data_IF_252717696815
#
_entry.id   IF_252717696815
#
_cell.length_a   1.000
_cell.length_b   1.000
_cell.length_c   1.000
_cell.angle_alpha   90.00
_cell.angle_beta   90.00
_cell.angle_gamma   90.00
#
_symmetry.space_group_name_H-M   'P 1'
#
loop_
_entity.id
_entity.type
_entity.pdbx_description
1 polymer ?
#
# COMPACT_ATOMS: atom_id res chain seq x y z
N UNK A 1 8.39 5.16 4.70
CA UNK A 1 9.01 4.88 5.53
C UNK A 1 10.76 4.02 4.46
N UNK A 2 11.38 4.84 5.54
CA UNK A 2 12.94 5.00 4.81
C UNK A 2 13.99 3.98 4.77
N UNK A 3 14.55 3.40 3.13
CA UNK A 3 15.64 2.31 3.54
C UNK A 3 16.81 2.55 4.18
N UNK A 4 16.85 3.86 4.94
CA UNK A 4 18.08 3.89 5.36
C UNK A 4 18.08 3.31 7.08
N UNK A 5 17.07 3.10 7.48
CA UNK A 5 16.47 2.62 8.59
C UNK A 5 15.55 1.33 8.59
N UNK A 6 15.39 0.58 8.18
CA UNK A 6 14.55 -0.37 7.45
C UNK A 6 14.68 -1.49 6.31
N UNK A 7 14.80 -2.92 6.71
CA UNK A 7 14.81 -3.78 5.60
C UNK A 7 13.15 -3.61 4.64
N UNK A 8 12.62 -2.48 4.88
CA UNK A 8 11.67 -2.36 3.81
C UNK A 8 11.70 -0.86 3.57
N UNK A 9 11.15 -0.29 2.32
CA UNK A 9 10.95 0.75 1.97
C UNK A 9 10.17 1.55 1.70
N UNK A 10 9.15 2.73 1.27
CA UNK A 10 7.81 2.72 0.90
C UNK A 10 7.82 4.18 0.52
N UNK A 11 7.47 4.95 -0.63
CA UNK A 11 7.22 6.26 -0.69
C UNK A 11 5.77 6.04 -1.28
N UNK A 12 5.56 7.65 -1.54
CA UNK A 12 3.53 7.23 -1.62
C UNK A 12 3.69 8.79 -2.42
N UNK A 13 2.81 9.10 -3.61
CA UNK A 13 2.46 10.13 -3.89
C UNK A 13 0.83 10.06 -4.08
N UNK A 14 0.55 11.09 -3.39
CA UNK A 14 -0.81 11.76 -3.42
C UNK A 14 -1.28 12.98 -4.77
N UNK A 15 -2.56 12.66 -5.49
CA UNK A 15 -2.84 13.67 -6.43
C UNK A 15 -3.07 14.81 -5.33
N UNK A 16 -3.33 16.30 -6.08
CA UNK A 16 -3.95 17.08 -5.73
C UNK A 16 -5.41 17.08 -4.97
N UNK A 17 -5.94 16.73 -6.28
CA UNK A 17 -7.34 16.50 -5.41
C UNK A 17 -7.74 15.18 -4.66
N UNK A 18 -6.70 14.53 -3.77
CA UNK A 18 -6.57 13.43 -2.97
C UNK A 18 -7.61 12.38 -3.79
N UNK A 19 -7.58 12.06 -4.54
CA UNK A 19 -8.95 11.20 -4.92
C UNK A 19 -7.91 9.97 -5.76
N UNK A 20 -6.55 10.40 -6.18
CA UNK A 20 -6.37 9.74 -6.60
C UNK A 20 -4.61 9.34 -6.12
N UNK A 21 -3.85 8.07 -5.57
CA UNK A 21 -2.60 7.65 -5.26
C UNK A 21 -2.23 6.81 -5.59
N UNK A 22 -0.60 6.88 -5.93
CA UNK A 22 0.47 5.59 -5.71
C UNK A 22 1.07 5.96 -4.84
N UNK A 23 1.11 4.07 -4.01
CA UNK A 23 2.44 3.67 -3.30
C UNK A 23 2.90 2.52 -3.86
N UNK A 24 4.97 3.24 -3.84
CA UNK A 24 5.93 1.72 -4.11
C UNK A 24 5.94 1.49 -2.52
N UNK A 25 6.28 0.26 -2.71
CA UNK A 25 6.62 -0.94 -1.44
C UNK A 25 7.29 -1.45 -2.18
N UNK A 26 9.03 -1.17 -1.06
CA UNK A 26 9.85 -2.48 -1.08
C UNK A 26 9.90 -3.46 -0.09
N UNK A 27 10.36 -4.69 -0.56
CA UNK A 27 11.03 -5.84 0.51
C UNK A 27 12.35 -5.88 -0.11
N UNK A 28 13.11 -5.57 0.81
CA UNK A 28 14.80 -5.55 -0.01
C UNK A 28 15.21 -6.77 0.75
N UNK A 29 15.64 -6.89 2.29
CA UNK A 29 16.24 -8.28 3.24
C UNK A 29 15.38 -7.97 4.35
N UNK A 30 14.02 -8.53 4.14
CA UNK A 30 13.53 -8.79 5.33
C UNK A 30 13.96 -9.98 6.27
N UNK A 31 14.12 -10.00 7.41
CA UNK A 31 14.47 -11.70 8.72
C UNK A 31 13.68 -12.14 8.82
N UNK A 32 13.72 -13.47 9.24
CA UNK A 32 13.10 -14.54 9.41
C UNK A 32 12.72 -14.23 10.90
N UNK A 33 11.34 -13.99 10.71
CA UNK A 33 10.88 -13.73 12.13
C UNK A 33 10.29 -12.43 12.50
N UNK A 34 10.76 -11.25 11.59
CA UNK A 34 10.51 -10.37 11.03
C UNK A 34 9.04 -9.83 11.47
N UNK A 35 9.01 -8.53 12.64
CA UNK A 35 7.52 -8.05 13.02
C UNK A 35 7.04 -7.25 12.04
N UNK A 36 6.87 -7.34 10.75
CA UNK A 36 5.45 -6.28 9.75
C UNK A 36 4.50 -5.50 10.64
N UNK A 37 4.53 -4.30 10.50
CA UNK A 37 3.36 -3.33 10.85
C UNK A 37 2.76 -2.97 9.72
N UNK A 38 1.76 -2.55 10.01
CA UNK A 38 0.71 -1.89 8.42
C UNK A 38 1.78 -0.82 8.47
N UNK A 39 1.70 -0.35 7.25
CA UNK A 39 1.87 0.89 6.71
C UNK A 39 0.91 1.86 7.12
N UNK A 40 1.04 3.28 7.54
CA UNK A 40 -0.43 4.40 7.73
C UNK A 40 -0.07 5.19 6.30
N UNK A 41 -1.18 5.31 5.60
CA UNK A 41 -1.03 6.37 4.44
C UNK A 41 -1.14 7.53 5.20
N UNK A 42 -0.98 9.01 4.01
CA UNK A 42 -0.97 9.91 4.35
C UNK A 42 -1.09 10.70 3.63
N UNK A 43 -2.07 12.06 3.80
CA UNK A 43 -2.60 12.98 3.14
C UNK A 43 -3.58 12.32 2.10
N UNK A 44 -4.50 11.41 2.68
CA UNK A 44 -5.90 11.19 2.34
C UNK A 44 -7.05 11.74 2.50
N UNK A 45 -7.93 11.81 2.11
CA UNK A 45 -9.36 12.63 2.81
C UNK A 45 -10.12 11.42 3.57
N UNK A 46 -10.27 11.76 5.36
CA UNK A 46 -10.70 10.59 5.66
C UNK A 46 -12.26 9.84 5.73
N UNK A 47 -12.75 11.16 4.51
CA UNK A 47 -14.36 10.94 5.12
C UNK A 47 -14.65 10.24 3.61
N UNK A 48 -13.45 9.93 2.88
CA UNK A 48 -13.79 9.20 1.46
C UNK A 48 -13.43 7.61 1.51
N UNK A 49 -14.02 6.44 0.77
CA UNK A 49 -13.73 5.73 0.52
C UNK A 49 -12.69 5.41 -0.76
N UNK A 50 -11.83 4.29 -0.45
CA UNK A 50 -10.25 3.91 -1.46
C UNK A 50 -10.56 2.51 -1.74
N UNK A 51 -10.62 1.94 -2.66
CA UNK A 51 -10.64 1.17 -3.50
C UNK A 51 -8.79 0.73 -3.86
N UNK A 52 -8.06 -0.31 -3.15
CA UNK A 52 -7.09 -1.01 -3.30
C UNK A 52 -6.44 -1.74 -4.37
N UNK A 53 -5.11 -1.64 -5.37
CA UNK A 53 -4.98 -2.45 -6.71
C UNK A 53 -3.71 -2.16 -6.66
N UNK A 54 -3.19 -3.63 -6.48
CA UNK A 54 -1.38 -4.12 -7.39
C UNK A 54 -1.79 -3.67 -8.84
N UNK A 55 -0.79 -2.84 -9.22
CA UNK A 55 -0.69 -2.53 -10.78
C UNK A 55 -0.28 -3.12 -11.46
N UNK A 56 1.53 -3.43 -10.76
CA UNK A 56 2.38 -4.03 -11.45
C UNK A 56 2.44 -5.82 -11.48
N UNK A 57 1.80 -6.21 -11.89
CA UNK A 57 1.08 -7.66 -11.90
C UNK A 57 1.21 -8.37 -13.56
N UNK A 58 2.21 -9.23 -13.98
CA UNK A 58 1.73 -9.64 -15.03
C UNK A 58 0.35 -10.23 -15.93
N UNK A 59 -0.20 -10.11 -16.79
CA UNK A 59 -1.50 -11.06 -17.25
C UNK A 59 -1.97 -12.65 -16.27
N UNK A 60 -3.03 -12.19 -15.75
CA UNK A 60 -3.58 -13.63 -15.02
C UNK A 60 -2.21 -13.95 -13.67
N UNK A 61 -1.54 -13.15 -13.14
CA UNK A 61 -1.30 -13.12 -11.55
C UNK A 61 -2.10 -13.35 -10.92
N UNK A 62 -2.27 -13.94 -9.75
CA UNK A 62 -2.85 -13.01 -8.22
C UNK A 62 -1.86 -12.15 -7.62
N UNK A 63 -2.60 -11.35 -6.95
CA UNK A 63 -1.74 -10.43 -5.81
C UNK A 63 -1.76 -11.30 -4.82
N UNK A 64 -0.43 -10.78 -3.95
CA UNK A 64 -0.28 -11.25 -2.99
C UNK A 64 -0.69 -10.82 -1.76
N UNK A 65 -0.80 -9.09 -2.54
CA UNK A 65 -1.22 -7.60 -1.14
C UNK A 65 -2.38 -8.35 -0.38
N UNK A 66 -2.68 -8.41 0.53
CA UNK A 66 -3.81 -8.70 1.13
C UNK A 66 -4.84 -7.71 1.06
N UNK A 67 -4.31 -6.92 0.67
CA UNK A 67 -5.87 -5.79 0.67
C UNK A 67 -6.26 -5.17 -0.50
N UNK A 68 -5.71 -6.11 -1.87
CA UNK A 68 -5.40 -6.05 -2.92
C UNK A 68 -7.19 -6.42 -3.10
N UNK A 69 -8.02 -5.22 -4.21
CA UNK A 69 -8.98 -5.32 -4.52
C UNK A 69 -10.29 -4.85 -3.06
N UNK A 70 -10.32 -4.67 -2.29
CA UNK A 70 -10.61 -3.90 -1.19
C UNK A 70 -10.48 -2.64 -0.99
N UNK A 71 -12.03 -2.40 -0.15
CA UNK A 71 -12.02 -0.72 -0.34
C UNK A 71 -12.10 -0.46 1.11
N UNK A 72 -11.69 0.70 1.59
CA UNK A 72 -11.00 1.24 2.93
C UNK A 72 -11.31 2.74 3.07
N UNK A 73 -12.20 2.69 4.29
CA UNK A 73 -12.29 4.64 4.59
C UNK A 73 -10.72 5.02 4.39
N UNK A 74 -10.11 6.57 3.97
CA UNK A 74 -9.04 7.01 4.35
C UNK A 74 -8.79 7.24 5.70
N UNK A 75 -9.69 7.37 6.67
CA UNK A 75 -9.19 6.94 8.11
C UNK A 75 -8.51 6.06 8.39
N UNK A 76 -9.42 4.76 7.96
CA UNK A 76 -8.53 3.63 8.27
C UNK A 76 -7.40 3.68 7.82
N UNK A 77 -7.44 3.59 6.58
CA UNK A 77 -5.59 4.07 6.37
C UNK A 77 -4.71 4.09 6.29
N UNK A 78 -4.97 5.66 7.20
CA UNK A 78 -4.27 6.60 7.71
C UNK A 78 -3.86 6.53 8.81
N UNK A 79 -5.18 5.70 9.95
CA UNK A 79 -4.85 5.38 11.05
C UNK A 79 -4.12 4.00 11.53
N UNK A 80 -4.99 3.24 10.83
CA UNK A 80 -4.44 1.77 10.78
C UNK A 80 -3.45 1.34 9.82
N UNK A 81 -4.06 1.26 8.58
CA UNK A 81 -2.85 1.49 7.37
C UNK A 81 -2.85 -0.11 6.89
N UNK A 82 -2.17 -0.56 6.22
CA UNK A 82 -2.11 -1.84 5.38
C UNK A 82 -0.91 -2.26 5.40
N UNK A 83 -1.06 -3.83 5.20
CA UNK A 83 0.00 -4.67 5.18
C UNK A 83 0.27 -4.91 3.85
N UNK A 84 1.69 -4.13 3.71
CA UNK A 84 1.80 -4.00 1.91
C UNK A 84 3.49 -4.73 2.00
N UNK A 85 4.34 -5.30 3.37
CA UNK A 85 5.12 -5.82 3.19
C UNK A 85 5.21 -7.25 3.54
N UNK A 86 6.15 -7.93 3.04
CA UNK A 86 6.11 -9.80 3.33
C UNK A 86 7.93 -10.13 3.53
N UNK A 87 7.15 -11.37 4.17
CA UNK A 87 8.87 -12.01 4.03
C UNK A 87 9.62 -12.53 3.10
N UNK A 88 9.11 -11.85 1.49
CA UNK A 88 9.85 -12.29 0.58
C UNK A 88 10.92 -11.54 0.53
N UNK A 89 12.14 -12.10 -0.07
CA UNK A 89 13.26 -11.12 -0.22
C UNK A 89 12.96 -10.21 -1.54
N UNK A 90 13.40 -9.55 -2.49
CA UNK A 90 13.74 -8.66 -3.37
C UNK A 90 11.83 -8.43 -4.14
N UNK A 91 11.01 -8.18 -3.40
CA UNK A 91 9.63 -8.08 -3.72
C UNK A 91 9.42 -6.15 -4.01
N UNK A 92 8.64 -6.16 -5.07
CA UNK A 92 8.11 -4.96 -5.11
C UNK A 92 6.51 -4.83 -5.21
N UNK A 93 6.01 -3.87 -4.96
CA UNK A 93 4.42 -3.57 -4.96
C UNK A 93 4.36 -2.43 -5.69
N UNK A 94 3.49 -1.88 -6.65
CA UNK A 94 3.14 -1.01 -6.90
C UNK A 94 1.54 -0.65 -6.95
N UNK A 95 0.89 -0.21 -5.97
CA UNK A 95 -0.08 0.01 -5.26
C UNK A 95 -0.77 1.14 -5.93
N UNK A 96 -1.77 1.27 -6.63
CA UNK A 96 -2.48 2.10 -6.68
C UNK A 96 -4.18 1.89 -5.84
N UNK A 97 -4.32 3.37 -5.27
CA UNK A 97 -5.43 3.72 -4.63
C UNK A 97 -5.86 4.75 -4.79
N UNK A 98 -7.51 4.64 -5.31
CA UNK A 98 -8.51 5.50 -6.09
C UNK A 98 -9.56 5.53 -5.08
N UNK A 99 -10.44 6.72 -5.24
CA UNK A 99 -11.37 7.01 -4.63
C UNK A 99 -12.79 5.97 -5.19
N UNK A 100 -13.43 5.17 -4.33
CA UNK A 100 -14.48 4.34 -5.11
C UNK A 100 -15.49 5.93 -4.84
N UNK A 101 -15.87 5.96 -6.06
CA UNK A 101 -16.84 6.47 -6.16
C UNK A 101 -18.33 5.37 -5.86
N UNK A 102 -18.78 5.35 -5.48
CA UNK A 102 -20.16 4.50 -5.04
C UNK A 102 -20.89 5.13 -6.05
N UNK A 103 -21.40 4.87 -7.02
CA UNK A 103 -22.73 5.14 -8.08
C UNK A 103 -24.16 4.70 -6.72
#
# INVERSE_FOLDING_TARGET
MSPYKSNHAAVMYVGEDKKTCVLFAFDIHPRYGERIRPLRLEGLNPDKMYKIKEINLFPNTKSTLAGNGQTYSGEYLMSVGLTVFSSAQTVSKVIEISQNDIE
#
